data_IF_913945653695
#
_entry.id   IF_913945653695
#
_cell.length_a   1.000
_cell.length_b   1.000
_cell.length_c   1.000
_cell.angle_alpha   90.00
_cell.angle_beta   90.00
_cell.angle_gamma   90.00
#
_symmetry.space_group_name_H-M   'P 1'
#
loop_
_entity.id
_entity.type
_entity.pdbx_description
1 polymer ?
#
# COMPACT_ATOMS: atom_id res chain seq x y z
N UNK A 1 20.36 -19.22 11.34
CA UNK A 1 19.32 -18.86 10.99
C UNK A 1 18.85 -17.80 10.27
N UNK A 2 18.31 -18.55 9.59
CA UNK A 2 17.97 -17.38 8.47
C UNK A 2 16.72 -16.85 8.36
N UNK A 3 17.37 -14.92 7.81
CA UNK A 3 16.14 -14.03 8.01
C UNK A 3 14.56 -14.03 8.31
N UNK A 4 14.37 -15.38 7.39
CA UNK A 4 12.68 -16.08 7.11
C UNK A 4 11.59 -16.12 7.95
N UNK A 5 12.05 -15.57 9.37
CA UNK A 5 10.69 -16.35 10.01
C UNK A 5 10.78 -14.73 11.31
N UNK A 6 11.17 -13.61 10.95
CA UNK A 6 10.47 -12.33 11.58
C UNK A 6 9.36 -12.30 11.70
N UNK A 7 8.32 -12.77 12.94
CA UNK A 7 7.08 -12.13 12.51
C UNK A 7 6.95 -10.50 12.85
N UNK A 8 6.64 -9.93 11.80
CA UNK A 8 6.49 -8.85 11.83
C UNK A 8 5.00 -8.31 12.82
N UNK A 9 5.85 -7.40 13.84
CA UNK A 9 4.45 -6.83 14.94
C UNK A 9 3.46 -5.92 14.51
N UNK A 10 2.86 -6.14 14.02
CA UNK A 10 1.83 -5.54 13.29
C UNK A 10 0.12 -4.96 14.48
N UNK A 11 0.29 -3.58 13.87
CA UNK A 11 -0.72 -2.96 15.31
C UNK A 11 -2.22 -4.15 15.44
N UNK A 12 -2.91 -3.91 16.50
CA UNK A 12 -3.64 -5.08 16.54
C UNK A 12 -4.70 -4.51 15.45
N UNK A 13 -5.26 -3.14 15.25
CA UNK A 13 -6.45 -2.32 14.17
C UNK A 13 -5.59 -2.55 13.05
N UNK A 14 -4.29 -2.88 12.63
CA UNK A 14 -3.79 -3.64 11.40
C UNK A 14 -4.64 -4.98 11.03
N UNK A 15 -4.19 -5.79 12.11
CA UNK A 15 -4.26 -7.15 12.26
C UNK A 15 -5.80 -7.26 11.93
N UNK A 16 -6.77 -6.52 12.66
CA UNK A 16 -8.14 -6.78 12.88
C UNK A 16 -8.73 -6.58 11.34
N UNK A 17 -8.66 -5.21 10.75
CA UNK A 17 -8.51 -4.86 9.27
C UNK A 17 -8.37 -6.19 7.97
N UNK A 18 -6.89 -6.29 8.32
CA UNK A 18 -6.62 -7.51 7.54
C UNK A 18 -7.31 -8.66 7.65
N UNK A 19 -7.88 -9.01 8.58
CA UNK A 19 -8.42 -10.40 9.03
C UNK A 19 -10.37 -10.20 8.18
N UNK A 20 -10.71 -8.66 8.73
CA UNK A 20 -12.22 -8.82 8.45
C UNK A 20 -12.25 -8.74 7.04
N UNK A 21 -11.21 -8.57 6.14
CA UNK A 21 -10.87 -8.28 4.49
C UNK A 21 -11.01 -10.08 4.22
N UNK A 22 -9.88 -10.38 4.68
CA UNK A 22 -9.50 -11.70 4.49
C UNK A 22 -10.60 -12.88 4.40
N UNK A 23 -11.18 -12.76 5.93
CA UNK A 23 -12.70 -13.56 5.78
C UNK A 23 -13.78 -13.46 5.07
N UNK A 24 -13.32 -12.01 4.55
CA UNK A 24 -14.75 -11.96 3.07
C UNK A 24 -13.96 -12.46 2.02
N UNK A 25 -12.83 -13.64 1.80
CA UNK A 25 -12.81 -13.42 0.41
C UNK A 25 -11.69 -12.90 -0.34
N UNK A 26 -11.50 -11.35 0.59
CA UNK A 26 -10.71 -10.49 -0.56
C UNK A 26 -8.90 -10.65 0.17
N UNK A 27 -8.26 -10.47 -0.94
CA UNK A 27 -6.51 -9.99 -0.56
C UNK A 27 -6.43 -8.79 0.30
N UNK A 28 -5.87 -8.79 1.04
CA UNK A 28 -5.33 -7.34 2.21
C UNK A 28 -4.09 -7.57 2.57
N UNK A 29 -3.23 -6.67 2.28
CA UNK A 29 -2.01 -6.40 2.79
C UNK A 29 -1.44 -5.03 3.12
N UNK A 30 -0.33 -4.99 4.20
CA UNK A 30 0.39 -3.65 4.71
C UNK A 30 0.81 -3.54 3.13
N UNK A 31 1.08 -1.94 3.10
CA UNK A 31 1.95 -1.74 1.73
C UNK A 31 2.78 -0.50 2.06
N UNK A 32 3.48 -0.50 1.21
CA UNK A 32 4.56 0.63 1.05
C UNK A 32 5.54 1.26 2.17
N UNK A 33 5.99 2.64 3.04
CA UNK A 33 6.53 2.47 3.72
C UNK A 33 6.65 2.23 5.26
N UNK A 34 5.67 1.35 5.52
CA UNK A 34 5.37 0.80 6.54
C UNK A 34 6.31 -0.54 6.38
N UNK A 35 6.18 -1.45 5.81
CA UNK A 35 6.89 -2.58 4.75
C UNK A 35 8.23 -2.17 4.47
N UNK A 36 8.75 -0.94 4.06
CA UNK A 36 10.23 -0.94 4.25
C UNK A 36 10.67 -0.66 5.60
N UNK A 37 10.03 0.42 6.23
CA UNK A 37 10.26 0.23 7.70
C UNK A 37 10.35 -0.55 8.99
N UNK A 38 9.63 -1.96 8.62
CA UNK A 38 8.97 -2.89 9.00
C UNK A 38 10.85 -3.86 8.72
N UNK A 39 11.25 -3.78 7.98
CA UNK A 39 12.29 -4.73 6.84
C UNK A 39 13.64 -3.55 7.61
N UNK A 40 13.63 -2.90 7.50
CA UNK A 40 14.75 -1.70 8.36
C UNK A 40 14.73 -2.19 10.13
N UNK A 41 13.65 -2.97 10.75
CA UNK A 41 13.38 -3.13 12.05
C UNK A 41 13.35 -1.58 12.59
N UNK A 42 12.45 -0.42 11.69
CA UNK A 42 11.95 0.22 12.51
C UNK A 42 10.44 0.69 12.66
N UNK A 43 9.68 1.24 13.76
CA UNK A 43 8.56 1.53 13.86
C UNK A 43 8.14 2.36 12.87
N UNK A 44 6.81 1.90 12.05
CA UNK A 44 6.47 2.78 10.91
C UNK A 44 4.99 4.14 11.84
N UNK A 45 5.78 4.88 11.03
CA UNK A 45 4.47 5.97 11.59
C UNK A 45 2.86 6.09 11.28
N UNK A 46 3.27 5.38 9.89
CA UNK A 46 1.64 5.04 9.89
C UNK A 46 1.78 3.87 8.88
N UNK A 47 0.57 3.53 8.43
CA UNK A 47 0.08 1.80 8.34
C UNK A 47 -1.13 2.36 7.39
N UNK A 48 -0.49 1.97 5.72
CA UNK A 48 -1.84 1.70 4.85
C UNK A 48 -2.14 0.49 4.38
N UNK A 49 -3.19 0.68 3.90
CA UNK A 49 -3.66 -0.94 3.74
C UNK A 49 -3.88 -1.54 2.19
N UNK A 50 -3.58 -1.95 1.22
CA UNK A 50 -4.16 -2.56 -0.05
C UNK A 50 -4.89 -3.49 -0.04
N UNK A 51 -5.83 -3.54 -1.17
CA UNK A 51 -7.13 -4.70 -0.83
C UNK A 51 -7.60 -4.96 -2.37
N UNK A 52 -7.86 -6.03 -2.33
CA UNK A 52 -8.86 -6.25 -3.41
C UNK A 52 -10.22 -6.09 -3.22
N UNK A 53 -10.86 -6.08 -2.39
CA UNK A 53 -11.95 -5.36 -1.88
C UNK A 53 -12.30 -3.79 -2.42
N UNK A 54 -13.23 -3.49 -3.42
CA UNK A 54 -14.10 -2.38 -3.29
C UNK A 54 -14.31 -1.22 -2.47
N UNK A 55 -14.25 0.00 -2.64
CA UNK A 55 -14.53 1.11 -1.21
C UNK A 55 -15.75 0.62 -0.81
N UNK A 56 -17.29 0.04 -1.10
CA UNK A 56 -18.30 -0.10 -0.52
C UNK A 56 -18.09 -1.52 -0.12
N UNK A 57 -17.34 -2.64 -0.48
CA UNK A 57 -17.26 -3.68 0.06
C UNK A 57 -16.44 -3.56 1.52
N UNK A 58 -15.40 -2.72 1.49
CA UNK A 58 -14.57 -2.20 2.38
C UNK A 58 -15.33 -1.64 3.56
N UNK A 59 -16.43 -0.29 3.43
CA UNK A 59 -17.06 -0.04 4.46
C UNK A 59 -18.06 -1.04 4.59
N UNK A 60 -19.06 -2.02 4.23
CA UNK A 60 -19.82 -2.71 4.33
C UNK A 60 -19.00 -3.59 5.26
N UNK A 61 -18.14 -4.11 4.93
CA UNK A 61 -17.28 -4.90 6.07
C UNK A 61 -16.58 -4.47 7.27
N UNK A 62 -16.25 -2.69 7.30
CA UNK A 62 -15.62 -2.44 8.31
C UNK A 62 -16.04 -1.22 9.08
N UNK A 63 -17.49 -0.99 8.74
CA UNK A 63 -18.74 -0.36 9.94
C UNK A 63 -19.14 -1.54 10.41
N UNK A 64 -20.03 -2.60 10.22
CA UNK A 64 -20.35 -3.56 11.51
C UNK A 64 -19.66 -3.76 12.47
N UNK A 65 -18.26 -3.93 11.93
CA UNK A 65 -16.83 -4.19 13.00
C UNK A 65 -16.64 -3.01 13.80
N UNK A 66 -17.14 -1.71 13.80
CA UNK A 66 -16.76 -0.57 14.62
C UNK A 66 -15.59 0.34 14.20
N UNK A 67 -15.56 0.23 13.06
CA UNK A 67 -14.79 1.42 12.51
C UNK A 67 -15.55 2.30 11.90
N UNK A 68 -15.34 3.81 12.21
CA UNK A 68 -16.07 4.64 11.59
C UNK A 68 -15.49 5.07 10.04
N UNK A 69 -15.97 5.45 9.00
CA UNK A 69 -15.14 5.85 7.49
C UNK A 69 -15.21 7.15 7.85
N UNK A 70 -14.33 8.14 7.80
CA UNK A 70 -14.11 9.53 7.96
C UNK A 70 -13.91 10.12 6.15
N UNK A 71 -13.26 9.60 5.71
CA UNK A 71 -13.24 10.19 4.22
C UNK A 71 -14.36 9.82 3.06
N UNK A 72 -15.26 10.46 2.37
CA UNK A 72 -16.59 9.52 1.53
C UNK A 72 -15.59 10.42 0.01
N UNK A 73 -14.97 11.20 0.16
CA UNK A 73 -13.95 11.79 -1.16
C UNK A 73 -13.25 10.73 -1.70
N UNK A 74 -12.49 10.18 -0.63
CA UNK A 74 -11.56 9.20 -1.00
C UNK A 74 -11.74 7.87 -1.96
N UNK A 75 -13.49 7.90 -2.10
CA UNK A 75 -14.01 6.63 -2.55
C UNK A 75 -14.13 6.64 -3.96
N UNK A 76 -14.05 7.74 -4.61
CA UNK A 76 -13.87 8.20 -5.76
C UNK A 76 -12.24 7.73 -6.39
N UNK A 77 -11.45 8.19 -5.78
CA UNK A 77 -10.20 7.16 -5.99
C UNK A 77 -9.75 6.00 -5.01
N UNK A 78 -10.99 5.11 -5.15
CA UNK A 78 -10.44 3.72 -4.21
C UNK A 78 -9.41 3.87 -2.98
N UNK A 79 -9.97 4.88 -2.35
CA UNK A 79 -9.37 4.96 -1.21
C UNK A 79 -10.84 5.09 0.02
N UNK A 80 -10.83 4.23 1.00
CA UNK A 80 -11.24 4.45 2.33
C UNK A 80 -10.79 4.59 3.50
N UNK A 81 -10.99 5.88 4.36
CA UNK A 81 -10.20 6.32 5.53
C UNK A 81 -11.44 5.84 6.85
N UNK A 82 -10.37 4.52 7.27
CA UNK A 82 -11.48 4.34 8.77
C UNK A 82 -10.82 5.16 9.59
N UNK A 83 -11.40 4.96 10.90
CA UNK A 83 -11.10 5.97 12.18
C UNK A 83 -11.52 4.70 13.42
N UNK A 84 -10.66 4.17 13.95
CA UNK A 84 -10.90 3.38 15.68
C UNK A 84 -10.13 3.60 16.82
N UNK A 85 -10.51 3.84 17.96
CA UNK A 85 -9.79 3.80 18.96
C UNK A 85 -8.23 5.27 19.06
N UNK A 86 -8.96 6.39 18.45
CA UNK A 86 -8.07 7.14 17.90
C UNK A 86 -6.56 6.49 16.94
N UNK A 87 -7.06 6.07 16.18
CA UNK A 87 -6.15 5.56 15.34
C UNK A 87 -6.92 5.96 13.50
N UNK A 88 -6.07 6.04 12.73
CA UNK A 88 -6.44 6.35 11.67
C UNK A 88 -6.16 5.44 10.36
N UNK A 89 -6.53 5.18 9.36
CA UNK A 89 -5.76 3.96 8.26
C UNK A 89 -6.89 4.25 7.02
N UNK A 90 -6.03 4.24 6.54
CA UNK A 90 -6.20 4.27 4.74
C UNK A 90 -6.04 3.26 4.57
N UNK A 91 -7.03 2.68 3.75
CA UNK A 91 -7.33 1.40 2.72
C UNK A 91 -7.59 1.70 1.44
N UNK A 92 -6.90 1.49 0.68
CA UNK A 92 -6.30 1.38 -1.06
C UNK A 92 -7.23 0.32 -1.47
N UNK A 93 -7.92 0.35 -2.40
CA UNK A 93 -8.38 -1.27 -3.19
C UNK A 93 -7.67 -0.83 -4.66
N UNK A 94 -6.90 -2.50 -4.96
CA UNK A 94 -6.09 -2.30 -5.62
C UNK A 94 -6.39 -1.78 -7.31
N UNK A 95 -5.65 -0.94 -7.96
CA UNK A 95 -5.74 -0.59 -9.36
C UNK A 95 -4.25 -0.39 -10.21
N UNK A 96 -4.94 0.31 -11.36
CA UNK A 96 -3.88 0.50 -11.95
C UNK A 96 -4.37 1.66 -12.80
N UNK A 97 -3.24 2.02 -13.11
CA UNK A 97 -2.98 3.61 -13.55
C UNK A 97 -2.60 3.55 -14.85
N UNK A 98 -3.06 4.29 -15.63
CA UNK A 98 -2.43 5.18 -17.15
C UNK A 98 -2.29 6.55 -16.78
N UNK A 99 -1.24 7.61 -17.30
CA UNK A 99 -0.71 8.83 -17.67
C UNK A 99 -0.82 9.04 -19.14
N UNK A 100 -1.37 10.60 -19.12
CA UNK A 100 -1.18 10.95 -20.40
C UNK A 100 -0.81 11.93 -20.22
N UNK A 101 -0.49 12.92 -21.18
CA UNK A 101 0.08 14.31 -21.24
C UNK A 101 -0.15 15.67 -20.45
N UNK A 102 -0.98 14.90 -19.04
CA UNK A 102 -0.78 15.88 -17.86
C UNK A 102 -0.32 15.39 -16.40
N UNK A 103 1.44 15.89 -16.43
CA UNK A 103 1.94 15.03 -15.20
C UNK A 103 1.13 15.59 -13.84
N UNK A 104 1.15 15.07 -13.29
CA UNK A 104 0.55 15.30 -11.35
C UNK A 104 -0.91 14.12 -11.26
N UNK A 105 -1.80 13.71 -12.53
CA UNK A 105 -2.59 13.18 -12.34
C UNK A 105 -2.71 11.80 -13.43
N UNK A 106 -3.38 10.70 -13.03
CA UNK A 106 -3.37 9.64 -13.70
C UNK A 106 -4.49 9.66 -14.79
N UNK A 107 -4.80 9.94 -15.98
CA UNK A 107 -5.79 10.02 -16.83
C UNK A 107 -7.13 9.15 -16.92
N UNK A 108 -6.81 7.87 -16.53
CA UNK A 108 -7.62 6.42 -16.12
C UNK A 108 -7.19 5.97 -15.36
N UNK A 109 -8.05 5.44 -14.12
CA UNK A 109 -8.07 4.52 -13.20
C UNK A 109 -8.88 3.62 -13.01
N UNK A 110 -8.27 2.17 -13.14
CA UNK A 110 -9.24 1.43 -13.37
C UNK A 110 -8.77 0.32 -11.85
N UNK A 111 -9.73 -0.56 -11.44
CA UNK A 111 -9.80 -1.50 -9.93
C UNK A 111 -9.11 -2.87 -10.97
N UNK A 112 -8.28 -3.51 -10.25
CA UNK A 112 -7.34 -4.78 -10.33
C UNK A 112 -7.66 -5.55 -9.49
N UNK A 113 -7.73 -6.42 -9.50
CA UNK A 113 -7.62 -7.83 -8.03
C UNK A 113 -6.26 -8.05 -8.62
N UNK A 114 -4.90 -7.48 -8.95
CA UNK A 114 -3.74 -7.63 -9.07
C UNK A 114 -3.23 -7.44 -8.67
N UNK A 115 -2.00 -8.10 -7.47
CA UNK A 115 -1.39 -7.03 -6.21
C UNK A 115 0.12 -6.51 -6.95
N UNK A 116 0.44 -7.40 -8.29
CA UNK A 116 1.34 -7.09 -8.42
C UNK A 116 1.19 -5.57 -9.45
N UNK A 117 0.09 -6.16 -10.05
CA UNK A 117 -0.11 -4.20 -11.29
C UNK A 117 -0.46 -3.06 -10.23
N UNK A 118 -1.08 -3.30 -8.35
CA UNK A 118 -1.04 -2.37 -7.66
C UNK A 118 0.33 -2.05 -7.42
N UNK A 119 1.60 -2.93 -7.26
CA UNK A 119 2.49 -2.30 -6.76
C UNK A 119 3.48 -1.94 -7.85
N UNK A 120 3.39 -2.32 -8.95
CA UNK A 120 3.71 -1.92 -10.75
C UNK A 120 3.78 0.13 -10.61
N UNK A 121 2.17 0.51 -9.97
CA UNK A 121 2.29 1.51 -10.03
C UNK A 121 3.35 2.76 -9.23
N UNK A 122 3.25 2.39 -7.95
CA UNK A 122 3.88 2.76 -6.81
C UNK A 122 5.60 3.89 -7.79
N UNK A 123 5.97 4.45 -6.80
CA UNK A 123 6.75 5.00 -7.15
C UNK A 123 8.07 4.79 -7.25
N UNK A 124 8.66 4.24 -5.95
CA UNK A 124 10.14 3.77 -5.85
C UNK A 124 9.98 1.90 -5.18
N UNK A 125 11.34 0.96 -5.49
CA UNK A 125 10.76 -0.39 -5.47
C UNK A 125 11.05 -0.72 -3.85
N UNK A 126 11.74 0.26 -2.62
CA UNK A 126 11.71 0.16 -1.51
C UNK A 126 10.42 0.53 -0.69
N UNK A 127 9.38 1.71 -1.86
CA UNK A 127 7.88 0.87 -1.36
C UNK A 127 6.84 0.14 -1.98
N UNK A 128 7.42 -0.23 -3.24
CA UNK A 128 6.61 -1.33 -3.79
C UNK A 128 6.69 -2.97 -3.57
N UNK A 129 6.61 -2.64 -2.07
CA UNK A 129 6.25 -4.15 -1.40
C UNK A 129 4.94 -4.01 -0.13
N UNK A 130 4.47 -5.49 -0.39
CA UNK A 130 3.46 -5.93 0.28
C UNK A 130 3.98 -6.98 1.58
N UNK A 131 3.08 -6.55 2.55
CA UNK A 131 3.57 -8.05 3.88
C UNK A 131 1.87 -8.39 4.36
N UNK A 132 1.66 -9.60 4.34
CA UNK A 132 0.43 -10.18 4.63
C UNK A 132 0.56 -10.22 5.83
N UNK A 133 -0.45 -10.55 6.84
CA UNK A 133 -1.13 -11.01 8.01
C UNK A 133 0.04 -12.60 8.97
N UNK A 134 -0.14 -13.24 8.02
CA UNK A 134 1.50 -14.38 8.35
C UNK A 134 2.56 -13.85 8.00
N UNK A 135 3.58 -12.15 7.54
CA UNK A 135 4.31 -12.46 7.38
C UNK A 135 5.22 -12.45 6.50
N UNK A 136 4.70 -12.86 5.46
CA UNK A 136 4.99 -13.22 4.14
C UNK A 136 5.11 -11.73 3.66
N UNK A 137 6.37 -11.59 2.91
CA UNK A 137 6.86 -10.33 1.83
C UNK A 137 6.57 -10.43 0.63
N UNK A 138 5.87 -9.95 -0.20
CA UNK A 138 5.63 -9.71 -1.60
C UNK A 138 6.08 -8.41 -2.29
N UNK A 139 7.60 -8.73 -2.62
CA UNK A 139 8.26 -8.02 -3.38
C UNK A 139 8.50 -8.54 -4.95
N UNK A 140 7.90 -7.66 -6.06
CA UNK A 140 7.97 -8.13 -7.31
C UNK A 140 8.89 -7.07 -8.08
N UNK A 141 9.33 -6.36 -7.31
CA UNK A 141 10.52 -5.33 -8.10
C UNK A 141 11.64 -5.14 -7.48
N UNK A 142 12.12 -6.11 -6.40
CA UNK A 142 13.50 -6.06 -6.00
C UNK A 142 13.45 -5.13 -4.49
N UNK A 143 12.48 -4.41 -4.20
CA UNK A 143 12.78 -3.50 -3.12
C UNK A 143 13.61 -3.72 -1.63
N UNK A 144 13.52 -4.84 -1.39
CA UNK A 144 14.13 -5.84 -0.51
C UNK A 144 15.83 -5.55 -0.41
N UNK A 145 16.51 -5.85 -1.94
CA UNK A 145 17.40 -5.94 -2.34
C UNK A 145 18.05 -4.18 -2.33
N UNK A 146 17.28 -3.70 -2.99
CA UNK A 146 17.78 -2.10 -3.02
C UNK A 146 17.74 -1.58 -1.68
N UNK A 147 16.76 -2.08 -0.79
CA UNK A 147 16.91 -1.46 0.55
C UNK A 147 17.85 -2.11 1.58
N UNK A 148 18.51 -3.18 0.96
CA UNK A 148 19.76 -3.53 1.50
C UNK A 148 20.60 -2.90 1.33
N UNK A 149 20.83 -2.77 -0.20
CA UNK A 149 22.05 -2.04 -0.79
C UNK A 149 21.61 -0.34 -1.06
N UNK A 150 21.20 -0.24 -0.04
CA UNK A 150 20.65 1.54 0.31
C UNK A 150 20.72 2.22 -1.38
N UNK A 151 19.77 1.65 -2.24
CA UNK A 151 19.89 2.38 -3.66
C UNK A 151 17.88 2.81 -3.36
N UNK A 152 17.95 3.90 -4.10
CA UNK A 152 16.60 4.59 -4.21
C UNK A 152 16.59 3.96 -6.01
N UNK A 153 15.68 3.30 -6.02
CA UNK A 153 15.22 3.03 -7.78
C UNK A 153 14.00 3.38 -7.57
N UNK A 154 13.36 3.69 -8.84
CA UNK A 154 11.86 3.96 -9.61
C UNK A 154 11.89 2.86 -10.01
N UNK A 155 10.21 1.94 -9.45
CA UNK A 155 9.62 1.29 -9.94
C UNK A 155 9.32 1.49 -11.50
N UNK A 156 10.59 0.12 -12.59
CA UNK A 156 9.99 0.61 -14.17
C UNK A 156 10.99 1.97 -14.43
N UNK A 157 11.05 2.32 -15.39
CA UNK A 157 11.76 3.09 -16.46
C UNK A 157 11.75 4.85 -15.21
N UNK A 158 13.22 5.33 -15.11
CA UNK A 158 12.98 6.27 -14.10
C UNK A 158 12.38 7.77 -14.85
N UNK A 159 13.21 7.78 -16.10
CA UNK A 159 12.31 9.23 -16.95
C UNK A 159 10.72 9.44 -17.26
N UNK A 160 10.41 7.88 -17.62
CA UNK A 160 9.11 7.52 -17.65
C UNK A 160 8.24 8.02 -16.23
N UNK A 161 8.95 7.50 -15.10
CA UNK A 161 7.86 7.69 -13.89
C UNK A 161 8.18 9.37 -13.81
N UNK A 162 9.20 9.94 -13.75
CA UNK A 162 9.51 11.35 -13.07
C UNK A 162 8.20 12.50 -14.02
N UNK A 163 8.36 11.86 -15.76
CA UNK A 163 6.99 12.67 -16.29
C UNK A 163 5.95 11.99 -16.20
N UNK A 164 4.81 11.14 -15.41
CA UNK A 164 4.17 10.54 -15.52
C UNK A 164 3.62 11.74 -13.69
N UNK A 165 4.65 11.92 -12.95
CA UNK A 165 4.43 12.59 -11.61
C UNK A 165 5.78 12.99 -11.87
N UNK A 166 5.59 14.58 -11.04
CA UNK A 166 6.88 15.06 -10.78
C UNK A 166 7.11 15.06 -9.42
N UNK A 167 6.24 14.83 -8.56
CA UNK A 167 6.57 15.32 -7.13
C UNK A 167 7.19 13.70 -7.00
N UNK A 168 6.85 12.60 -7.63
CA UNK A 168 8.27 11.60 -7.33
C UNK A 168 9.56 12.10 -6.72
N UNK A 169 9.75 13.25 -7.39
CA UNK A 169 11.18 13.75 -7.75
C UNK A 169 11.52 14.69 -5.57
N UNK A 170 9.95 15.03 -5.41
CA UNK A 170 10.14 15.48 -4.13
C UNK A 170 10.49 14.04 -3.35
N UNK A 171 9.44 13.60 -3.31
CA UNK A 171 9.26 12.46 -2.55
C UNK A 171 10.68 11.39 -2.38
N UNK A 172 11.45 11.68 -3.51
CA UNK A 172 12.85 10.96 -3.51
C UNK A 172 13.69 11.54 -2.82
N UNK A 173 13.56 13.00 -2.76
CA UNK A 173 14.34 13.32 -1.63
C UNK A 173 14.33 13.19 0.12
N UNK A 174 13.02 12.71 0.38
CA UNK A 174 12.26 12.55 1.65
C UNK A 174 13.06 11.00 2.03
N UNK A 175 13.25 10.12 1.25
CA UNK A 175 13.50 8.87 1.52
C UNK A 175 14.74 8.85 2.11
#
# INVERSE_FOLDING_TARGET
MTAENRRFLLPPIINRILTLLTEQGFAAYVVGGAVRDLLLGKIPGDFDVATSARPESVISILEPAGFTVVDELGQNFGVVVVHRDAQTVEIATFRGEAYGGDAHKPEQVWYCDDLEADLSRRDFTVNAMALDQSGNVYDYHGGRQDLQQKILRTVGDAPARYQEDALRMYRACRL
#
